data_IF_187837889615
#
_entry.id   IF_187837889615
#
_cell.length_a   1.000
_cell.length_b   1.000
_cell.length_c   1.000
_cell.angle_alpha   90.00
_cell.angle_beta   90.00
_cell.angle_gamma   90.00
#
_symmetry.space_group_name_H-M   'P 1'
#
loop_
_entity.id
_entity.type
_entity.pdbx_description
1 polymer ?
#
# COMPACT_ATOMS: atom_id res chain seq x y z
N UNK A 1 4.01 2.27 -56.38
CA UNK A 1 4.43 1.14 -55.14
C UNK A 1 3.93 0.91 -54.02
N UNK A 2 3.37 0.23 -53.53
CA UNK A 2 2.37 -0.90 -52.98
C UNK A 2 3.18 -0.44 -51.72
N UNK A 3 3.01 -0.21 -50.64
CA UNK A 3 3.77 -0.44 -49.36
C UNK A 3 3.40 -2.08 -48.51
N UNK A 4 4.03 -2.57 -48.70
CA UNK A 4 3.82 -4.27 -48.21
C UNK A 4 2.95 -4.01 -46.84
N UNK A 5 1.91 -4.56 -46.60
CA UNK A 5 0.90 -4.00 -45.17
C UNK A 5 1.25 -4.62 -44.29
N UNK A 6 2.49 -5.42 -44.42
CA UNK A 6 3.34 -6.35 -43.33
C UNK A 6 3.88 -5.60 -43.00
N UNK A 7 4.57 -4.95 -44.05
CA UNK A 7 5.29 -3.78 -43.14
C UNK A 7 5.27 -2.01 -42.48
N UNK A 8 4.03 -2.07 -42.91
CA UNK A 8 2.94 -1.10 -42.51
C UNK A 8 2.67 -1.43 -40.98
N UNK A 9 2.35 -2.47 -41.03
CA UNK A 9 2.34 -3.38 -39.21
C UNK A 9 3.13 -3.61 -38.52
N UNK A 10 4.23 -4.25 -38.82
CA UNK A 10 5.62 -4.17 -38.23
C UNK A 10 5.57 -2.60 -37.66
N UNK A 11 5.89 -1.54 -38.71
CA UNK A 11 6.36 -0.08 -38.16
C UNK A 11 5.67 0.21 -37.40
N UNK A 12 4.02 -0.05 -37.26
CA UNK A 12 3.44 0.30 -36.59
C UNK A 12 3.04 -0.55 -35.22
N UNK A 13 3.66 -1.19 -35.03
CA UNK A 13 4.06 -2.23 -33.34
C UNK A 13 5.15 -1.87 -33.55
N UNK A 14 6.26 -1.59 -33.96
CA UNK A 14 7.57 -0.99 -33.18
C UNK A 14 7.66 0.49 -33.25
N UNK A 15 6.55 1.23 -33.22
CA UNK A 15 6.14 2.33 -33.16
C UNK A 15 5.40 2.62 -31.72
N UNK A 16 4.64 1.97 -31.75
CA UNK A 16 4.18 1.24 -30.05
C UNK A 16 4.96 0.60 -29.03
N UNK A 17 5.98 -0.30 -29.50
CA UNK A 17 6.82 -0.80 -28.57
C UNK A 17 7.96 0.56 -28.10
N UNK A 18 8.34 1.17 -28.90
CA UNK A 18 9.36 2.73 -28.53
C UNK A 18 8.53 3.66 -27.77
N UNK A 19 7.76 3.55 -28.20
CA UNK A 19 6.67 4.66 -27.31
C UNK A 19 6.53 4.17 -25.70
N UNK A 20 5.86 3.10 -25.86
CA UNK A 20 5.65 2.14 -24.32
C UNK A 20 7.12 2.48 -23.59
N UNK A 21 8.02 2.26 -24.25
CA UNK A 21 9.42 1.79 -23.58
C UNK A 21 10.63 3.91 -23.29
N UNK A 22 9.64 4.37 -24.05
CA UNK A 22 9.84 5.75 -23.48
C UNK A 22 9.03 6.52 -22.46
N UNK A 23 7.52 5.82 -22.39
CA UNK A 23 6.83 6.20 -20.92
C UNK A 23 7.33 5.55 -19.93
N UNK A 24 7.70 4.27 -19.81
CA UNK A 24 8.20 3.44 -19.16
C UNK A 24 9.43 4.33 -18.21
N UNK A 25 10.65 4.94 -19.33
CA UNK A 25 12.02 5.49 -18.78
C UNK A 25 12.00 6.92 -18.17
N UNK A 26 10.09 7.46 -18.74
CA UNK A 26 10.04 9.30 -18.00
C UNK A 26 9.45 8.85 -16.44
N UNK A 27 8.72 7.49 -17.00
CA UNK A 27 7.78 7.11 -15.09
C UNK A 27 9.41 6.65 -14.03
N UNK A 28 10.41 6.07 -14.72
CA UNK A 28 11.40 5.79 -13.82
C UNK A 28 12.05 6.79 -13.14
N UNK A 29 12.19 7.69 -14.50
CA UNK A 29 13.14 8.98 -14.17
C UNK A 29 12.34 9.86 -13.17
N UNK A 30 10.72 10.42 -13.50
CA UNK A 30 10.27 10.85 -12.22
C UNK A 30 9.80 10.20 -11.22
N UNK A 31 9.86 9.14 -10.71
CA UNK A 31 9.68 8.12 -9.72
C UNK A 31 10.90 8.56 -9.18
N UNK A 32 12.09 8.09 -9.47
CA UNK A 32 13.76 8.68 -8.89
C UNK A 32 13.68 9.84 -8.46
N UNK A 33 13.21 10.98 -9.18
CA UNK A 33 13.16 12.58 -8.52
C UNK A 33 12.68 12.70 -7.63
N UNK A 34 11.63 12.16 -7.23
CA UNK A 34 10.38 11.92 -6.29
C UNK A 34 11.27 11.31 -5.04
N UNK A 35 11.44 10.40 -4.86
CA UNK A 35 12.22 9.47 -4.23
C UNK A 35 13.43 10.36 -3.70
N UNK A 36 14.38 10.97 -4.47
CA UNK A 36 14.95 11.94 -4.55
C UNK A 36 15.05 13.19 -3.49
N UNK A 37 14.09 13.90 -3.85
CA UNK A 37 13.74 14.74 -3.31
C UNK A 37 12.99 14.35 -1.66
N UNK A 38 12.18 13.60 -1.40
CA UNK A 38 11.58 13.03 -0.11
C UNK A 38 12.81 13.16 0.70
N UNK A 39 14.13 11.96 0.65
CA UNK A 39 15.16 12.08 0.93
C UNK A 39 15.62 13.54 1.80
N UNK A 40 15.10 14.94 1.29
CA UNK A 40 15.36 16.08 1.36
C UNK A 40 14.83 16.57 2.57
N UNK A 41 13.30 15.70 2.98
CA UNK A 41 12.58 16.09 3.94
C UNK A 41 12.85 16.30 5.53
N UNK A 42 12.34 16.82 6.06
CA UNK A 42 12.48 16.34 8.08
C UNK A 42 12.08 14.65 8.00
N UNK A 43 12.66 14.08 8.80
CA UNK A 43 12.32 12.92 8.72
C UNK A 43 11.19 12.48 9.98
N UNK A 44 11.12 13.37 10.55
CA UNK A 44 10.09 13.79 11.82
C UNK A 44 9.33 15.28 11.50
N UNK A 45 8.09 15.43 11.93
CA UNK A 45 7.16 16.61 11.42
C UNK A 45 6.26 16.84 12.72
N UNK A 46 6.05 17.85 12.94
CA UNK A 46 5.15 18.47 13.92
C UNK A 46 3.62 18.10 13.99
N UNK A 47 3.48 18.31 12.30
CA UNK A 47 1.74 17.65 11.92
C UNK A 47 1.65 17.45 10.76
N UNK A 48 0.57 16.56 10.53
CA UNK A 48 0.11 16.53 8.91
C UNK A 48 0.25 17.60 7.94
N UNK A 49 -0.70 19.07 8.43
CA UNK A 49 -0.33 19.82 7.82
C UNK A 49 1.35 20.65 7.18
N UNK A 50 2.12 20.45 7.74
CA UNK A 50 3.78 20.79 7.72
C UNK A 50 4.08 19.89 6.64
N UNK A 51 4.06 18.34 6.95
CA UNK A 51 4.53 17.50 5.56
C UNK A 51 4.03 17.72 4.44
N UNK A 52 2.78 17.84 4.62
CA UNK A 52 1.28 18.38 3.27
C UNK A 52 2.02 19.66 2.59
N UNK A 53 2.67 20.59 3.18
CA UNK A 53 3.22 21.86 2.40
C UNK A 53 4.28 21.77 1.72
N UNK A 54 5.11 20.47 2.32
CA UNK A 54 6.21 20.24 1.22
C UNK A 54 5.89 19.27 0.31
N UNK A 55 5.16 18.63 0.52
CA UNK A 55 4.68 17.78 -0.34
C UNK A 55 4.01 18.36 -1.63
N UNK A 56 2.86 19.32 -1.32
CA UNK A 56 2.70 20.60 -2.45
C UNK A 56 3.12 21.34 -3.12
N UNK A 57 4.48 22.07 -2.44
CA UNK A 57 5.11 22.69 -2.55
C UNK A 57 6.01 22.35 -4.10
N UNK A 58 6.46 20.94 -3.75
CA UNK A 58 7.48 20.15 -4.72
C UNK A 58 6.61 19.34 -5.83
N UNK A 59 5.65 18.75 -5.62
CA UNK A 59 4.46 17.48 -6.59
C UNK A 59 3.40 18.50 -6.74
N UNK A 60 2.91 18.23 -8.67
CA UNK A 60 2.00 19.12 -8.74
C UNK A 60 0.59 17.89 -8.50
N UNK A 61 1.06 16.75 -9.30
CA UNK A 61 -0.06 15.43 -9.82
C UNK A 61 0.10 14.50 -8.80
N UNK A 62 -1.52 14.15 -8.88
CA UNK A 62 -1.65 12.99 -8.11
C UNK A 62 -0.60 11.52 -7.52
N UNK A 63 -0.28 11.58 -8.78
CA UNK A 63 0.78 10.39 -8.95
C UNK A 63 2.15 10.66 -7.97
N UNK A 64 2.27 11.97 -8.73
CA UNK A 64 3.65 12.59 -7.79
C UNK A 64 3.24 12.35 -6.18
N UNK A 65 2.29 13.14 -6.01
CA UNK A 65 1.84 13.20 -3.89
C UNK A 65 1.83 12.31 -3.23
N UNK A 66 1.12 11.16 -4.45
CA UNK A 66 0.80 9.73 -3.34
C UNK A 66 2.27 8.79 -3.60
N UNK A 67 2.75 9.09 -4.47
CA UNK A 67 3.98 8.56 -4.42
C UNK A 67 4.65 8.95 -2.89
N UNK A 68 5.34 10.48 -2.64
CA UNK A 68 5.86 11.25 -2.14
C UNK A 68 5.52 11.09 -0.47
N UNK A 69 3.74 10.77 -0.37
CA UNK A 69 3.27 10.23 0.79
C UNK A 69 3.99 8.92 1.26
N UNK A 70 3.51 7.88 0.42
CA UNK A 70 4.19 6.87 0.74
C UNK A 70 5.76 6.47 0.97
N UNK A 71 5.97 6.88 -0.21
CA UNK A 71 7.79 7.32 0.41
C UNK A 71 8.34 7.91 1.67
N UNK A 72 7.68 8.44 1.66
CA UNK A 72 8.07 9.26 3.46
C UNK A 72 7.95 8.35 4.70
N UNK A 73 6.41 7.71 4.41
CA UNK A 73 6.20 6.76 5.18
C UNK A 73 7.06 5.31 5.57
N UNK A 74 7.20 5.00 4.61
CA UNK A 74 8.11 3.52 4.21
C UNK A 74 9.83 4.00 4.62
N UNK A 75 10.00 5.38 4.22
CA UNK A 75 11.29 5.98 4.45
C UNK A 75 11.56 6.16 6.23
N UNK A 76 10.60 6.64 7.07
CA UNK A 76 11.26 7.75 7.99
C UNK A 76 10.13 6.82 9.01
N UNK A 77 9.13 6.19 9.34
CA UNK A 77 8.60 5.22 10.21
C UNK A 77 9.23 4.21 10.53
N UNK A 78 8.93 3.78 11.67
CA UNK A 78 9.69 2.01 11.82
C UNK A 78 7.73 1.60 12.86
N UNK A 79 8.35 -0.11 12.08
CA UNK A 79 6.81 -0.44 12.92
C UNK A 79 7.38 -0.76 14.27
N UNK A 80 6.38 -0.61 15.27
CA UNK A 80 6.64 -1.09 16.53
C UNK A 80 5.21 -1.45 17.41
N UNK A 81 5.51 -3.15 17.88
CA UNK A 81 4.15 -3.40 18.07
C UNK A 81 3.79 -2.87 19.41
N UNK A 82 4.42 -2.36 20.08
CA UNK A 82 4.33 -1.50 22.12
C UNK A 82 3.55 -0.45 21.70
N UNK A 83 3.15 0.11 20.38
CA UNK A 83 2.37 1.67 20.32
C UNK A 83 0.96 0.77 20.50
N UNK A 84 0.52 -0.23 20.30
CA UNK A 84 -0.40 -0.92 20.43
C UNK A 84 -1.23 -1.01 21.99
N UNK A 85 -0.45 -0.89 22.75
CA UNK A 85 -0.72 -0.70 24.30
C UNK A 85 -1.45 0.86 25.25
N UNK A 86 -0.74 1.72 23.59
CA UNK A 86 -0.51 3.42 23.82
C UNK A 86 -1.68 3.59 23.87
N UNK A 87 -2.65 3.54 22.78
CA UNK A 87 -3.99 4.16 22.37
C UNK A 87 -5.33 2.84 22.35
N UNK A 88 -4.94 2.13 23.53
CA UNK A 88 -5.97 0.98 23.94
C UNK A 88 -7.31 1.71 24.36
N UNK A 89 -8.85 2.11 24.07
CA UNK A 89 -9.83 2.45 23.83
C UNK A 89 -11.08 1.36 24.59
N UNK A 90 -11.72 2.29 25.42
CA UNK A 90 -13.24 1.63 25.69
C UNK A 90 -13.94 2.66 25.78
N UNK A 91 -15.42 2.73 25.27
CA UNK A 91 -16.50 3.91 24.91
C UNK A 91 -17.74 2.76 24.87
N UNK A 92 -18.82 4.02 26.08
CA UNK A 92 -19.82 3.72 26.26
C UNK A 92 -21.21 3.53 25.27
N UNK A 93 -20.83 4.66 24.40
CA UNK A 93 -21.61 4.76 23.13
C UNK A 93 -20.96 5.55 22.35
N UNK A 94 -22.25 5.50 20.72
CA UNK A 94 -21.62 5.44 19.38
C UNK A 94 -21.49 7.10 19.35
N UNK A 95 -21.75 8.07 20.24
CA UNK A 95 -21.42 9.80 19.76
C UNK A 95 -19.96 9.94 20.57
N UNK A 96 -19.97 9.27 21.76
CA UNK A 96 -18.70 9.84 22.29
C UNK A 96 -17.89 8.33 21.50
N UNK A 97 -18.06 7.47 20.76
CA UNK A 97 -17.10 6.64 20.23
C UNK A 97 -17.01 7.28 19.29
N UNK A 98 -17.84 8.15 18.05
CA UNK A 98 -17.18 8.63 17.02
C UNK A 98 -16.13 10.25 16.93
N UNK A 99 -16.60 10.85 18.53
CA UNK A 99 -16.10 11.89 18.77
C UNK A 99 -14.26 11.48 19.62
N UNK A 100 -14.39 10.62 20.24
CA UNK A 100 -12.76 9.69 21.04
C UNK A 100 -12.52 9.44 19.96
N UNK A 101 -13.09 8.35 18.83
CA UNK A 101 -12.17 7.98 17.87
C UNK A 101 -11.31 9.27 16.80
N UNK A 102 -12.03 9.72 16.41
CA UNK A 102 -11.19 11.55 15.60
C UNK A 102 -9.96 12.20 16.67
N UNK A 103 -10.35 11.96 17.99
CA UNK A 103 -9.67 12.16 18.84
C UNK A 103 -8.14 11.60 19.27
N UNK A 104 -8.62 10.28 18.76
CA UNK A 104 -7.75 9.29 18.73
C UNK A 104 -7.11 9.39 18.00
N UNK A 105 -7.29 9.47 16.68
CA UNK A 105 -6.91 9.21 15.46
C UNK A 105 -5.95 10.52 15.12
N UNK A 106 -6.62 11.72 15.17
CA UNK A 106 -5.11 12.75 15.37
C UNK A 106 -4.50 12.46 16.45
N UNK A 107 -4.57 11.75 17.67
CA UNK A 107 -2.97 11.41 18.71
C UNK A 107 -2.32 10.82 17.66
N UNK A 108 -2.88 9.59 17.13
CA UNK A 108 -1.80 8.54 16.82
C UNK A 108 -1.52 9.05 14.85
N UNK A 109 -2.00 9.77 14.67
CA UNK A 109 -1.03 10.60 13.57
C UNK A 109 -0.01 11.43 14.35
N UNK A 110 -0.16 12.45 15.04
CA UNK A 110 0.91 13.33 15.50
C UNK A 110 2.15 12.60 16.01
N UNK A 111 1.32 11.48 17.04
CA UNK A 111 2.52 10.76 17.58
C UNK A 111 3.27 9.75 16.45
N UNK A 112 2.43 9.29 15.12
CA UNK A 112 3.80 8.87 13.96
C UNK A 112 4.23 9.45 13.53
N UNK A 113 4.03 11.25 13.02
CA UNK A 113 4.73 11.99 12.26
C UNK A 113 6.14 12.63 13.57
N UNK A 114 5.94 12.68 14.83
CA UNK A 114 6.59 13.32 15.53
C UNK A 114 7.88 12.49 15.80
N UNK A 115 7.04 11.12 16.26
CA UNK A 115 8.51 9.97 16.81
C UNK A 115 8.66 8.86 15.89
N UNK A 116 7.98 9.36 14.34
CA UNK A 116 8.77 7.92 13.32
C UNK A 116 8.13 6.54 14.06
N UNK A 117 7.70 6.22 14.80
CA UNK A 117 6.68 4.78 15.43
C UNK A 117 5.48 4.72 15.37
N UNK A 118 4.94 3.77 14.81
CA UNK A 118 3.82 3.36 14.87
C UNK A 118 3.30 1.38 14.81
N UNK A 119 2.13 0.94 14.56
CA UNK A 119 1.72 0.20 13.67
C UNK A 119 0.96 0.30 13.12
N UNK A 120 0.24 -0.83 12.18
CA UNK A 120 -0.44 -0.31 10.81
C UNK A 120 -1.11 1.07 11.01
N UNK A 121 -2.09 0.76 12.07
CA UNK A 121 -3.21 2.56 12.11
C UNK A 121 -2.01 3.59 12.25
N UNK A 122 -0.90 3.64 12.48
CA UNK A 122 -0.47 5.04 12.18
C UNK A 122 -0.27 5.31 10.84
N UNK A 123 1.13 4.26 10.05
CA UNK A 123 0.99 4.12 8.60
C UNK A 123 -0.48 5.04 7.98
N UNK A 124 -1.36 3.91 7.99
CA UNK A 124 -2.67 4.30 7.57
C UNK A 124 -3.37 5.54 7.65
N UNK A 125 -3.37 5.39 8.78
CA UNK A 125 -3.69 6.77 9.32
C UNK A 125 -3.36 8.28 8.78
N UNK A 126 -1.84 8.21 8.76
CA UNK A 126 -1.27 9.41 8.35
C UNK A 126 -1.16 9.17 6.32
N UNK A 127 -1.12 8.21 6.18
CA UNK A 127 -1.19 8.33 4.67
C UNK A 127 -2.93 8.55 4.18
N UNK A 128 -3.68 8.35 4.75
CA UNK A 128 -5.01 8.75 4.57
C UNK A 128 -5.40 10.36 4.82
N UNK A 129 -5.10 11.20 5.86
CA UNK A 129 -4.90 12.22 6.49
C UNK A 129 -4.30 12.81 5.45
N UNK A 130 -2.68 12.71 4.52
CA UNK A 130 -1.97 13.55 3.72
C UNK A 130 -2.94 13.28 2.09
N UNK A 131 -3.41 12.18 1.90
CA UNK A 131 -3.67 12.53 1.26
C UNK A 131 -5.29 13.07 0.63
N UNK A 132 -5.78 13.38 2.10
CA UNK A 132 -7.23 14.33 2.35
C UNK A 132 -6.41 15.51 2.21
N UNK A 133 -5.73 16.06 2.71
CA UNK A 133 -5.20 17.67 2.81
C UNK A 133 -4.25 17.71 1.61
N UNK A 134 -4.27 16.45 0.35
CA UNK A 134 -4.07 16.95 -1.01
C UNK A 134 -5.23 17.09 -1.61
N UNK A 135 -6.35 17.09 -1.16
CA UNK A 135 -7.82 16.76 -2.31
C UNK A 135 -7.25 15.24 -2.61
N UNK A 136 -7.24 14.34 -2.57
CA UNK A 136 -6.74 12.88 -3.14
C UNK A 136 -7.76 12.20 -2.33
N UNK A 137 -8.73 11.93 -2.88
CA UNK A 137 -9.90 10.99 -2.44
C UNK A 137 -9.17 9.02 -2.20
N UNK A 138 -9.76 9.17 -0.98
CA UNK A 138 -8.92 8.10 -0.75
C UNK A 138 -10.08 6.72 0.98
N UNK A 139 -9.63 5.98 1.18
CA UNK A 139 -10.30 5.39 2.56
C UNK A 139 -9.39 4.63 3.27
N UNK A 140 -9.55 4.25 4.60
CA UNK A 140 -8.83 3.01 4.72
C UNK A 140 -9.20 1.90 4.91
N UNK A 141 -9.03 0.61 4.47
CA UNK A 141 -9.37 -0.66 4.40
C UNK A 141 -8.83 -1.40 5.89
N UNK A 142 -9.80 -1.75 6.81
CA UNK A 142 -9.69 -3.06 7.61
C UNK A 142 -9.33 -4.18 7.33
N UNK A 143 -8.97 -5.38 7.71
CA UNK A 143 -8.52 -6.45 7.32
C UNK A 143 -7.99 -7.28 8.03
N UNK A 144 -7.21 -8.88 7.57
CA UNK A 144 -6.65 -9.67 8.27
C UNK A 144 -5.39 -10.09 6.99
N UNK A 145 -4.48 -10.48 7.60
CA UNK A 145 -2.99 -10.56 7.00
C UNK A 145 -2.62 -12.03 7.66
N UNK A 146 -2.61 -12.90 6.50
CA UNK A 146 -1.82 -14.38 6.88
C UNK A 146 -0.53 -14.02 6.42
N UNK A 147 0.09 -14.01 7.39
CA UNK A 147 2.18 -13.69 7.73
C UNK A 147 2.93 -15.17 7.91
N UNK A 148 2.43 -16.25 8.49
CA UNK A 148 3.01 -17.05 9.28
C UNK A 148 2.36 -18.37 9.28
N UNK A 149 2.96 -19.64 9.53
CA UNK A 149 2.21 -20.88 9.04
C UNK A 149 1.55 -21.11 10.46
N UNK A 150 1.08 -20.87 11.30
CA UNK A 150 0.24 -20.54 12.19
C UNK A 150 -1.16 -19.80 11.97
N UNK A 151 -0.85 -19.01 10.74
CA UNK A 151 -1.98 -18.53 10.32
C UNK A 151 -3.19 -19.25 9.06
N UNK A 152 -2.28 -20.45 8.82
CA UNK A 152 -2.79 -21.43 8.43
C UNK A 152 -4.36 -21.97 8.82
N UNK A 153 -5.39 -21.82 7.97
CA UNK A 153 -6.68 -22.59 8.42
C UNK A 153 -7.07 -21.91 9.66
N UNK A 154 -6.63 -21.09 10.40
CA UNK A 154 -7.16 -20.22 11.37
C UNK A 154 -8.47 -19.50 11.08
N UNK A 155 -9.01 -18.34 12.04
CA UNK A 155 -10.23 -18.12 12.14
C UNK A 155 -9.96 -16.84 12.13
N UNK A 156 -10.55 -15.66 10.78
CA UNK A 156 -10.71 -14.19 10.82
C UNK A 156 -10.51 -13.67 11.56
N UNK A 157 -9.62 -12.41 12.09
CA UNK A 157 -9.25 -11.64 13.24
C UNK A 157 -9.27 -10.22 12.86
N UNK A 158 -9.13 -9.76 11.63
CA UNK A 158 -9.44 -8.27 11.36
C UNK A 158 -7.99 -7.32 12.06
N UNK A 159 -7.02 -8.06 11.69
CA UNK A 159 -5.49 -7.36 12.80
C UNK A 159 -4.70 -6.89 11.89
N UNK A 160 -5.17 -5.81 10.47
CA UNK A 160 -4.48 -5.24 9.93
C UNK A 160 -5.02 -3.92 9.51
N UNK A 161 -4.39 -3.10 8.96
CA UNK A 161 -5.00 -1.97 8.14
C UNK A 161 -4.28 -1.31 7.02
N UNK A 162 -4.39 -1.11 5.62
CA UNK A 162 -4.01 -1.12 4.31
C UNK A 162 -5.08 0.90 3.78
N UNK A 163 -4.34 1.01 3.22
CA UNK A 163 -5.04 2.23 2.45
C UNK A 163 -6.09 2.06 0.91
N UNK A 164 -6.87 2.41 0.52
CA UNK A 164 -7.12 2.66 -1.18
C UNK A 164 -7.14 4.15 -1.17
N UNK A 165 -6.48 4.52 -2.90
CA UNK A 165 -6.56 5.93 -3.09
C UNK A 165 -6.60 5.84 -4.25
N UNK A 166 -7.79 7.08 -5.04
CA UNK A 166 -7.86 7.13 -6.24
C UNK A 166 -7.04 8.07 -6.77
N UNK A 167 -6.67 7.86 -8.26
CA UNK A 167 -5.76 8.63 -9.12
C UNK A 167 -6.46 8.30 -10.21
N UNK A 168 -6.94 9.59 -10.45
CA UNK A 168 -7.90 9.84 -11.82
C UNK A 168 -8.34 9.51 -11.75
N UNK A 169 -9.47 8.72 -10.84
CA UNK A 169 -10.15 8.50 -10.60
C UNK A 169 -10.75 6.84 -10.31
N UNK A 170 -9.57 6.19 -10.76
CA UNK A 170 -9.11 4.77 -10.35
C UNK A 170 -8.62 4.38 -9.06
N UNK A 171 -9.13 3.38 -8.77
CA UNK A 171 -8.67 2.66 -6.60
C UNK A 171 -7.38 1.84 -7.42
N UNK A 172 -6.46 2.45 -6.26
CA UNK A 172 -4.75 1.38 -5.80
C UNK A 172 -4.94 1.40 -4.84
N UNK A 173 -4.49 0.34 -4.21
CA UNK A 173 -3.98 -0.28 -3.38
C UNK A 173 -2.75 -0.27 -2.54
N UNK A 174 -3.15 0.35 -1.41
CA UNK A 174 -1.30 0.58 -0.65
C UNK A 174 -1.33 0.13 0.89
N UNK A 175 -0.25 -0.56 1.01
CA UNK A 175 0.12 -0.37 2.58
C UNK A 175 1.62 -0.12 2.70
N UNK A 176 1.81 0.76 3.22
CA UNK A 176 3.07 1.41 3.69
C UNK A 176 3.45 1.10 5.06
N UNK A 177 2.93 -0.27 5.94
CA UNK A 177 3.43 -0.45 6.61
C UNK A 177 3.97 -1.74 6.44
N UNK A 178 3.35 -2.60 5.53
CA UNK A 178 4.39 -3.80 4.72
C UNK A 178 5.13 -3.29 3.91
N UNK A 179 5.35 -2.15 3.18
CA UNK A 179 6.34 -0.97 2.45
C UNK A 179 7.43 -1.17 3.55
N UNK A 180 7.69 -0.57 4.54
CA UNK A 180 8.73 -0.06 5.31
C UNK A 180 9.47 -1.16 5.91
N UNK A 181 9.02 -2.35 5.56
CA UNK A 181 10.07 -3.59 5.51
C UNK A 181 9.17 -4.68 6.93
N UNK A 182 10.04 -5.40 7.47
CA UNK A 182 9.49 -6.51 8.11
C UNK A 182 9.82 -6.33 9.85
N UNK A 183 8.86 -7.24 9.98
CA UNK A 183 9.12 -7.31 12.10
C UNK A 183 9.43 -8.90 12.76
N UNK A 184 9.98 -8.95 13.17
CA UNK A 184 10.97 -10.72 14.15
C UNK A 184 11.05 -10.18 15.32
N UNK A 185 12.21 -10.35 15.69
CA UNK A 185 12.03 -10.00 17.21
C UNK A 185 12.23 -8.56 17.20
N UNK A 186 13.14 -7.52 15.88
CA UNK A 186 12.70 -6.42 16.00
C UNK A 186 12.29 -5.78 14.54
N UNK A 187 11.99 -4.70 14.30
CA UNK A 187 11.74 -3.86 12.89
C UNK A 187 13.30 -3.91 12.24
N UNK A 188 13.17 -4.28 11.01
CA UNK A 188 14.11 -4.87 10.76
C UNK A 188 13.65 -3.61 8.83
N UNK A 189 14.11 -2.26 8.53
CA UNK A 189 13.47 -1.74 7.78
C UNK A 189 14.27 -2.22 6.28
N UNK A 190 13.30 -2.40 5.32
CA UNK A 190 13.65 -2.93 3.96
C UNK A 190 12.36 -2.01 3.05
N UNK A 191 12.92 -0.38 2.68
CA UNK A 191 11.69 0.18 2.11
C UNK A 191 11.48 -0.34 0.69
N UNK A 192 10.02 -0.88 0.36
CA UNK A 192 9.88 -1.25 -1.24
C UNK A 192 8.67 -0.90 -1.64
N UNK A 193 8.72 -0.76 -2.80
CA UNK A 193 7.44 -0.41 -3.41
C UNK A 193 6.30 -1.17 -3.87
N UNK A 194 7.17 -2.63 -3.55
CA UNK A 194 5.97 -3.99 -3.99
C UNK A 194 4.56 -3.95 -3.81
N UNK A 195 4.79 -2.69 -2.01
CA UNK A 195 3.35 -2.83 -1.53
C UNK A 195 2.68 -1.15 -2.49
N UNK A 196 2.97 -0.68 -2.99
CA UNK A 196 2.90 0.63 -3.68
C UNK A 196 2.14 0.44 -4.78
N UNK A 197 0.59 0.69 -5.55
CA UNK A 197 -0.25 0.27 -6.04
C UNK A 197 -0.35 -1.29 -6.57
N UNK A 198 -0.50 -1.74 -5.40
CA UNK A 198 0.06 -3.41 -5.67
C UNK A 198 -1.08 -3.91 -6.23
N UNK A 199 -1.19 -4.68 -7.59
CA UNK A 199 -2.67 -5.22 -8.06
C UNK A 199 -3.35 -6.09 -7.02
N UNK A 200 -4.78 -6.23 -7.24
CA UNK A 200 -5.51 -6.63 -6.32
C UNK A 200 -5.33 -8.40 -6.22
N UNK A 201 -4.65 -9.00 -7.29
CA UNK A 201 -4.49 -10.32 -7.35
C UNK A 201 -3.28 -10.60 -7.06
N UNK A 202 -2.55 -9.78 -6.55
CA UNK A 202 -1.23 -10.31 -5.30
C UNK A 202 -1.21 -9.37 -3.85
N UNK A 203 -2.30 -8.74 -4.03
CA UNK A 203 -2.44 -8.66 -2.43
C UNK A 203 -3.48 -9.05 -1.34
N UNK A 204 -4.40 -10.23 -1.90
CA UNK A 204 -5.12 -10.85 -1.40
C UNK A 204 -4.62 -12.23 -1.19
N UNK A 205 -2.99 -12.34 -1.77
CA UNK A 205 -2.31 -13.47 -1.35
C UNK A 205 -2.39 -13.53 0.46
N UNK A 206 -2.36 -12.60 0.87
CA UNK A 206 -1.61 -12.01 1.91
C UNK A 206 -2.95 -11.35 2.95
N UNK A 207 -3.19 -10.04 2.33
CA UNK A 207 -4.14 -9.38 3.04
C UNK A 207 -5.99 -9.77 2.57
N UNK A 208 -6.94 -10.07 3.32
CA UNK A 208 -8.46 -10.66 3.24
C UNK A 208 -9.04 -8.85 4.11
N UNK A 209 -9.61 -8.23 3.15
CA UNK A 209 -10.47 -7.50 3.51
C UNK A 209 -11.81 -7.99 4.44
N UNK A 210 -11.74 -7.10 5.30
CA UNK A 210 -13.45 -7.10 6.11
C UNK A 210 -14.52 -7.21 5.07
N UNK A 211 -14.57 -6.13 4.64
CA UNK A 211 -15.65 -6.15 3.28
C UNK A 211 -14.85 -6.85 1.86
N UNK A 212 -15.21 -7.51 1.48
CA UNK A 212 -14.50 -8.26 0.18
C UNK A 212 -14.65 -7.28 -0.93
N UNK A 213 -15.37 -6.32 -1.34
CA UNK A 213 -15.70 -5.60 -2.21
C UNK A 213 -14.48 -4.93 -2.78
N UNK A 214 -13.70 -4.89 -1.04
CA UNK A 214 -12.32 -3.59 -1.05
C UNK A 214 -11.13 -4.51 -1.11
N UNK A 215 -11.58 -6.22 -2.01
CA UNK A 215 -10.51 -6.69 -2.46
C UNK A 215 -10.19 -6.30 -3.96
N UNK A 216 -11.07 -6.05 -4.68
CA UNK A 216 -11.37 -5.37 -5.75
C UNK A 216 -11.21 -6.77 -7.04
N UNK A 217 -11.58 -7.88 -6.63
CA UNK A 217 -11.12 -9.14 -7.17
C UNK A 217 -12.63 -9.24 -7.81
N UNK A 218 -12.85 -9.74 -9.00
CA UNK A 218 -14.00 -10.11 -10.05
C UNK A 218 -14.60 -11.65 -9.31
N UNK A 219 -13.57 -12.45 -8.69
CA UNK A 219 -13.87 -13.36 -8.01
C UNK A 219 -14.59 -13.64 -6.59
N UNK A 220 -15.55 -14.46 -5.72
CA UNK A 220 -15.53 -14.60 -4.85
C UNK A 220 -14.81 -15.57 -3.52
N UNK A 221 -14.00 -15.23 -3.16
CA UNK A 221 -13.06 -15.72 -2.09
C UNK A 221 -14.04 -15.88 -0.79
N UNK A 222 -14.38 -16.92 0.05
CA UNK A 222 -14.34 -17.12 1.66
C UNK A 222 -13.33 -16.65 2.30
N UNK A 223 -13.05 -16.18 3.32
CA UNK A 223 -12.54 -16.01 4.73
C UNK A 223 -11.76 -17.67 4.79
N UNK A 224 -12.78 -18.42 5.16
CA UNK A 224 -12.46 -20.16 5.12
C UNK A 224 -11.07 -20.60 3.92
N UNK A 225 -11.44 -20.41 2.52
CA UNK A 225 -10.94 -20.54 1.90
C UNK A 225 -9.39 -20.00 1.48
N UNK A 226 -9.80 -18.74 2.33
CA UNK A 226 -8.48 -17.75 2.29
C UNK A 226 -7.05 -18.24 3.16
N UNK A 227 -7.88 -18.65 4.41
CA UNK A 227 -6.95 -19.08 5.25
C UNK A 227 -6.34 -21.00 5.31
N UNK A 228 -7.51 -21.57 4.37
CA UNK A 228 -6.75 -22.75 3.97
C UNK A 228 -6.06 -23.05 3.02
N UNK A 229 -5.64 -22.02 1.93
CA UNK A 229 -4.38 -21.67 1.20
C UNK A 229 -3.31 -21.68 1.77
N UNK A 230 -2.25 -22.08 0.38
CA UNK A 230 -0.81 -21.69 1.47
C UNK A 230 -0.34 -20.53 1.66
N UNK A 231 1.23 -20.74 2.28
CA UNK A 231 1.01 -19.02 2.65
C UNK A 231 2.06 -19.10 1.20
N UNK A 232 1.72 -17.35 0.79
CA UNK A 232 2.90 -17.31 -0.31
C UNK A 232 3.35 -15.97 -0.01
N UNK A 233 4.68 -16.01 -0.13
CA UNK A 233 5.60 -15.17 0.66
C UNK A 233 6.57 -14.76 -0.25
N UNK A 234 6.88 -15.19 -1.02
CA UNK A 234 7.35 -14.73 -2.25
C UNK A 234 6.82 -13.67 -3.33
N UNK A 235 7.42 -12.51 -3.77
CA UNK A 235 6.69 -11.14 -4.34
C UNK A 235 6.78 -11.74 -5.59
N UNK A 236 5.73 -11.60 -6.45
CA UNK A 236 5.06 -11.76 -7.89
C UNK A 236 4.50 -12.89 -7.87
N UNK A 237 4.28 -14.20 -7.04
CA UNK A 237 3.91 -14.86 -6.95
C UNK A 237 1.94 -14.87 -7.01
N UNK A 238 1.50 -15.61 -7.82
CA UNK A 238 -0.07 -15.44 -7.13
C UNK A 238 -0.54 -17.06 -6.86
N UNK A 239 -1.88 -17.09 -6.13
CA UNK A 239 -2.31 -18.87 -5.98
C UNK A 239 -2.26 -19.04 -7.55
N UNK A 240 -2.78 -18.60 -8.63
CA UNK A 240 -3.29 -19.48 -9.87
C UNK A 240 -1.51 -19.88 -10.38
N UNK A 241 -0.54 -19.40 -10.34
CA UNK A 241 1.09 -20.05 -10.68
C UNK A 241 1.44 -20.90 -9.51
N UNK A 242 1.15 -21.74 -8.05
CA UNK A 242 0.95 -22.38 -7.44
C UNK A 242 0.25 -23.44 -8.02
N UNK A 243 -1.02 -23.56 -8.44
CA UNK A 243 -1.95 -24.69 -8.56
C UNK A 243 -1.55 -25.00 -10.13
N UNK A 244 -1.76 -24.00 -10.85
CA UNK A 244 -0.91 -24.90 -12.18
C UNK A 244 0.33 -24.95 -12.35
N UNK A 245 1.43 -24.64 -11.63
CA UNK A 245 2.43 -25.74 -11.88
C UNK A 245 2.26 -26.73 -10.83
N UNK A 246 1.48 -26.82 -9.90
CA UNK A 246 1.48 -28.45 -9.40
C UNK A 246 1.58 -29.55 -10.66
N UNK A 247 0.93 -29.40 -11.91
CA UNK A 247 1.20 -30.03 -12.93
C UNK A 247 2.51 -30.28 -13.40
N UNK A 248 3.44 -29.51 -13.40
CA UNK A 248 4.95 -29.38 -13.63
C UNK A 248 6.45 -29.47 -13.15
N UNK A 249 5.36 -29.83 -11.55
CA UNK A 249 6.60 -29.93 -10.38
C UNK A 249 7.65 -29.25 -9.88
N UNK A 250 7.95 -27.70 -10.30
CA UNK A 250 9.04 -26.72 -10.64
C UNK A 250 8.74 -25.46 -9.79
N UNK A 251 9.02 -25.22 -8.78
CA UNK A 251 8.72 -23.81 -8.02
C UNK A 251 10.02 -23.15 -8.53
N UNK A 252 10.13 -22.08 -8.99
CA UNK A 252 11.07 -21.21 -9.27
C UNK A 252 10.36 -19.80 -8.92
#
# INVERSE_FOLDING_TARGET
MKLNKQLLFFLSFLGILISSSLSAIIIAQTNDEIDATIQLYPTLVDTPEELSKFITRDFNTDEAKVRAIYTWLIQNVSYNPEEYKRFNYSFKNYRERNTKEEKTRRKIINHTLQTGSAVCEGYAMVFEKLCQLQNIDNYLVRGDTKTNFNDIGRTFANNHMWNVAFIKGEPFLFDATWGAGRYTTKFIKEPSYYYYKISPQHLINTHYPQQYEDAFLNEDLSTILFFDRPLIIKHGLTFGDIISKEKSGVIN
#
